data_IF_280557133286
#
_entry.id   IF_280557133286
#
_cell.length_a   1.000
_cell.length_b   1.000
_cell.length_c   1.000
_cell.angle_alpha   90.00
_cell.angle_beta   90.00
_cell.angle_gamma   90.00
#
_symmetry.space_group_name_H-M   'P 1'
#
loop_
_entity.id
_entity.type
_entity.pdbx_description
1 polymer ?
#
# COMPACT_ATOMS: atom_id res chain seq x y z
N UNK A 1 -5.71 -23.48 11.80
CA UNK A 1 -5.88 -22.63 12.08
C UNK A 1 -7.00 -21.53 11.36
N UNK A 2 -8.08 -20.80 12.13
CA UNK A 2 -9.26 -20.14 11.10
C UNK A 2 -10.08 -20.92 10.45
N UNK A 3 -10.68 -21.81 11.08
CA UNK A 3 -11.97 -22.16 10.66
C UNK A 3 -12.88 -21.45 10.54
N UNK A 4 -13.71 -20.25 10.64
CA UNK A 4 -14.40 -19.15 10.74
C UNK A 4 -14.88 -19.08 9.45
N UNK A 5 -16.62 -19.07 9.70
CA UNK A 5 -16.99 -19.49 8.53
C UNK A 5 -17.15 -17.88 7.28
N UNK A 6 -17.00 -17.07 8.16
CA UNK A 6 -16.97 -15.36 7.89
C UNK A 6 -15.37 -14.79 8.22
N UNK A 7 -14.37 -15.28 8.30
CA UNK A 7 -12.99 -14.50 8.65
C UNK A 7 -12.00 -16.04 8.55
N UNK A 8 -10.67 -15.54 7.60
CA UNK A 8 -9.93 -16.73 7.68
C UNK A 8 -8.16 -15.58 8.16
N UNK A 9 -7.19 -16.29 8.16
CA UNK A 9 -6.18 -16.03 8.53
C UNK A 9 -5.07 -15.24 7.68
N UNK A 10 -4.77 -14.31 8.31
CA UNK A 10 -3.94 -13.33 8.04
C UNK A 10 -2.21 -13.69 8.45
N UNK A 11 -1.19 -13.58 7.95
CA UNK A 11 -0.09 -14.59 8.41
C UNK A 11 0.78 -14.00 9.32
N UNK A 12 1.25 -12.55 9.17
CA UNK A 12 1.74 -11.58 10.36
C UNK A 12 0.59 -10.71 10.82
N UNK A 13 0.04 -10.57 12.11
CA UNK A 13 -0.59 -10.05 12.77
C UNK A 13 -0.70 -9.34 13.83
N UNK A 14 -1.45 -8.49 14.55
CA UNK A 14 -1.78 -7.65 15.41
C UNK A 14 -3.13 -7.27 15.95
N UNK A 15 -3.39 -7.43 17.07
CA UNK A 15 -4.97 -7.48 17.17
C UNK A 15 -4.44 -6.75 18.68
N UNK A 16 -5.65 -5.29 19.07
CA UNK A 16 -5.28 -4.80 20.47
C UNK A 16 -4.67 -4.99 20.89
N UNK A 17 -3.57 -4.21 20.06
CA UNK A 17 -1.78 -3.98 20.48
C UNK A 17 -1.40 -2.75 20.12
N UNK A 18 -0.37 -2.34 21.43
CA UNK A 18 0.07 -1.09 20.96
C UNK A 18 1.63 -0.88 20.82
N UNK A 19 2.29 0.20 20.07
CA UNK A 19 3.89 0.32 19.61
C UNK A 19 4.27 -1.30 19.30
N UNK A 20 3.19 -1.76 17.97
CA UNK A 20 4.19 -2.89 17.60
C UNK A 20 5.19 -2.58 16.50
N UNK A 21 5.81 -3.19 16.27
CA UNK A 21 6.78 -3.12 15.44
C UNK A 21 6.42 -4.70 14.32
N UNK A 22 6.36 -4.22 13.18
CA UNK A 22 6.70 -5.33 12.19
C UNK A 22 7.55 -4.82 10.84
N UNK A 23 8.92 -5.59 11.24
CA UNK A 23 9.80 -4.64 9.85
C UNK A 23 10.71 -6.22 9.18
N UNK A 24 10.73 -5.93 7.93
CA UNK A 24 11.94 -6.97 7.23
C UNK A 24 11.42 -8.33 6.96
N UNK A 25 10.33 -8.66 7.17
CA UNK A 25 9.29 -10.28 7.35
C UNK A 25 8.64 -9.81 5.10
N UNK A 26 8.48 -11.39 5.54
CA UNK A 26 8.00 -12.03 3.91
C UNK A 26 7.11 -12.73 4.13
N UNK A 27 5.53 -12.54 3.37
CA UNK A 27 4.74 -13.03 3.96
C UNK A 27 3.93 -13.57 1.98
N UNK A 28 4.02 -14.75 1.66
CA UNK A 28 3.52 -14.74 0.47
C UNK A 28 2.66 -16.31 0.47
N UNK A 29 1.79 -16.03 -0.87
CA UNK A 29 0.85 -17.63 -0.84
C UNK A 29 -0.07 -17.70 0.38
N UNK A 30 -0.15 -16.64 1.05
CA UNK A 30 -1.41 -17.28 1.87
C UNK A 30 -2.75 -18.03 1.29
N UNK A 31 -3.67 -18.57 1.95
CA UNK A 31 -4.63 -19.22 0.97
C UNK A 31 -6.03 -19.17 1.89
N UNK A 32 -6.95 -18.79 1.99
CA UNK A 32 -7.84 -19.09 2.05
C UNK A 32 -9.19 -20.35 1.63
N UNK A 33 -9.95 -20.27 2.05
CA UNK A 33 -10.79 -21.79 1.81
C UNK A 33 -12.15 -21.26 2.39
N UNK A 34 -12.21 -19.72 2.85
CA UNK A 34 -13.23 -19.17 3.70
C UNK A 34 -13.92 -18.14 2.49
N UNK A 35 -15.13 -16.76 2.99
CA UNK A 35 -15.31 -16.15 2.17
C UNK A 35 -14.40 -14.38 1.69
N UNK A 36 -13.31 -14.85 3.25
CA UNK A 36 -12.85 -13.53 3.49
C UNK A 36 -10.95 -14.29 3.93
N UNK A 37 -10.28 -12.73 4.29
CA UNK A 37 -8.92 -12.89 4.17
C UNK A 37 -7.61 -13.86 3.26
N UNK A 38 -7.17 -14.46 4.25
CA UNK A 38 -6.17 -14.82 3.26
C UNK A 38 -4.85 -13.84 3.22
N UNK A 39 -4.66 -12.64 4.08
CA UNK A 39 -3.73 -11.85 3.95
C UNK A 39 -2.76 -12.37 4.22
N UNK A 40 -1.89 -11.42 4.16
CA UNK A 40 0.20 -11.08 4.51
C UNK A 40 0.23 -10.02 5.74
N UNK A 41 0.30 -9.16 5.71
CA UNK A 41 0.31 -8.18 6.90
C UNK A 41 -1.13 -7.71 7.59
N UNK A 42 -1.84 -7.81 8.73
CA UNK A 42 -2.59 -7.47 9.09
C UNK A 42 -2.68 -6.42 10.87
N UNK A 43 -3.21 -5.47 10.85
CA UNK A 43 -3.26 -4.30 12.12
C UNK A 43 -5.26 -4.32 12.33
N UNK A 44 -5.42 -5.20 13.12
CA UNK A 44 -7.00 -5.54 13.36
C UNK A 44 -7.48 -4.90 14.46
N UNK A 45 -8.65 -4.90 14.75
CA UNK A 45 -9.04 -3.78 15.67
C UNK A 45 -8.76 -3.61 16.81
N UNK A 46 -8.15 -2.41 17.28
CA UNK A 46 -7.73 -1.54 18.47
C UNK A 46 -6.16 -1.74 18.59
N UNK A 47 -5.67 -2.06 17.13
CA UNK A 47 -4.15 -1.60 17.29
C UNK A 47 -3.65 -0.25 17.11
N UNK A 48 -3.01 0.66 18.25
CA UNK A 48 -2.15 2.13 17.73
C UNK A 48 -0.82 1.81 17.67
N UNK A 49 -0.22 2.80 17.57
CA UNK A 49 0.85 3.55 17.47
C UNK A 49 1.90 2.63 17.01
N UNK A 50 1.43 2.04 15.95
CA UNK A 50 2.07 0.99 15.34
C UNK A 50 2.80 0.56 14.21
N UNK A 51 3.53 0.08 13.93
CA UNK A 51 4.35 0.81 12.37
C UNK A 51 4.96 -0.94 11.73
N UNK A 52 4.39 -1.13 10.44
CA UNK A 52 4.76 -2.23 9.76
C UNK A 52 5.82 -1.43 8.26
N UNK A 53 7.16 -2.08 8.44
CA UNK A 53 7.88 -1.55 7.66
C UNK A 53 9.07 -2.19 6.79
N UNK A 54 9.56 -2.44 5.98
CA UNK A 54 10.40 -3.12 5.28
C UNK A 54 9.85 -4.37 4.87
N UNK A 55 8.40 -4.64 5.05
CA UNK A 55 8.08 -5.73 4.57
C UNK A 55 7.66 -6.24 3.27
N UNK A 56 7.62 -7.28 2.70
CA UNK A 56 7.03 -8.02 1.31
C UNK A 56 6.22 -8.78 1.51
N UNK A 57 4.83 -8.67 0.79
CA UNK A 57 3.83 -9.71 0.60
C UNK A 57 3.76 -9.90 -0.80
N UNK A 58 3.94 -11.28 -0.98
CA UNK A 58 2.89 -11.37 -2.53
C UNK A 58 2.13 -12.12 -2.78
N UNK A 59 1.30 -12.56 -3.33
CA UNK A 59 0.65 -13.54 -4.43
C UNK A 59 -0.61 -14.26 -3.41
N UNK A 60 -0.56 -13.40 -2.53
CA UNK A 60 -2.00 -13.70 -1.11
C UNK A 60 -3.12 -13.72 -1.65
N UNK A 61 -4.30 -14.77 -1.25
CA UNK A 61 -4.99 -14.74 -1.25
C UNK A 61 -6.13 -13.42 -1.35
N UNK A 62 -5.89 -12.97 -0.20
CA UNK A 62 -6.33 -11.69 0.40
C UNK A 62 -5.39 -10.38 0.65
N UNK A 63 -5.73 -9.53 1.13
CA UNK A 63 -4.86 -8.34 1.09
C UNK A 63 -3.33 -8.38 1.44
N UNK A 64 -2.66 -7.59 0.74
CA UNK A 64 -0.94 -7.41 1.10
C UNK A 64 -1.07 -7.22 2.31
N UNK A 65 -1.60 -5.77 2.66
CA UNK A 65 -1.49 -5.08 4.18
C UNK A 65 -3.14 -4.89 4.48
N UNK A 66 -3.41 -5.79 5.44
CA UNK A 66 -4.71 -5.08 5.69
C UNK A 66 -4.68 -3.82 7.24
N UNK A 67 -5.65 -2.88 7.59
CA UNK A 67 -6.10 -2.23 8.13
C UNK A 67 -7.55 -2.19 8.59
N UNK A 68 -8.11 -2.83 9.41
CA UNK A 68 -9.39 -3.24 9.85
C UNK A 68 -10.05 -3.24 11.30
N UNK A 69 -11.20 -2.05 11.56
CA UNK A 69 -11.48 -2.23 12.49
C UNK A 69 -12.78 -2.31 12.62
N UNK A 70 -13.61 -3.51 13.74
CA UNK A 70 -14.28 -3.42 14.00
C UNK A 70 -15.96 -2.79 15.07
N UNK A 71 -17.43 -2.97 15.12
CA UNK A 71 -17.90 -2.61 16.04
C UNK A 71 -17.59 -2.71 17.54
N UNK A 72 -17.15 -4.08 18.10
CA UNK A 72 -16.73 -4.23 18.89
C UNK A 72 -15.09 -4.13 19.30
N UNK A 73 -14.05 -3.54 18.47
CA UNK A 73 -12.87 -3.61 18.79
C UNK A 73 -13.05 -2.87 20.38
N UNK A 74 -11.96 -3.67 21.02
CA UNK A 74 -11.32 -3.13 22.28
C UNK A 74 -11.37 -1.59 23.08
N UNK A 75 -10.30 -1.30 21.69
CA UNK A 75 -9.73 0.05 21.67
C UNK A 75 -10.14 1.11 20.02
N UNK A 76 -9.84 1.90 19.99
CA UNK A 76 -9.50 2.96 18.60
C UNK A 76 -8.32 2.25 17.80
N UNK A 77 -8.63 1.68 16.55
CA UNK A 77 -7.40 1.61 16.06
C UNK A 77 -6.66 2.80 15.09
N UNK A 78 -5.59 3.30 15.58
CA UNK A 78 -5.30 4.67 15.02
C UNK A 78 -3.65 4.70 15.46
N UNK A 79 -3.34 6.00 14.24
CA UNK A 79 -1.79 6.24 14.46
C UNK A 79 -1.08 5.06 14.19
N UNK A 80 -1.18 4.40 13.38
CA UNK A 80 -0.46 3.32 12.43
C UNK A 80 0.40 3.77 11.26
N UNK A 81 1.14 3.10 11.28
CA UNK A 81 2.49 3.51 9.42
C UNK A 81 2.27 2.29 8.85
N UNK A 82 2.43 2.67 7.30
CA UNK A 82 2.90 1.53 6.85
C UNK A 82 3.78 2.62 5.95
N UNK A 83 5.04 1.96 5.72
CA UNK A 83 6.09 1.99 5.24
C UNK A 83 7.03 1.60 4.19
N UNK A 84 7.81 2.13 3.30
CA UNK A 84 9.08 1.49 2.63
C UNK A 84 9.27 -0.25 2.55
N UNK A 85 7.23 -0.70 2.46
CA UNK A 85 6.98 -1.97 2.22
C UNK A 85 6.39 -2.22 0.96
N UNK A 86 6.50 -3.64 0.37
CA UNK A 86 6.26 -3.94 -1.30
C UNK A 86 4.76 -4.58 -0.71
N UNK A 87 4.19 -4.59 -1.41
CA UNK A 87 3.47 -5.71 -2.02
C UNK A 87 2.68 -5.12 -3.54
N UNK A 88 2.54 -7.30 -3.77
CA UNK A 88 2.80 -7.32 -5.21
C UNK A 88 2.03 -8.54 -5.54
N UNK A 89 0.87 -8.33 -6.12
CA UNK A 89 -0.33 -9.49 -6.77
C UNK A 89 -0.52 -10.23 -5.85
N UNK A 90 -0.77 -9.43 -4.60
CA UNK A 90 -1.93 -9.55 -3.37
C UNK A 90 -3.69 -9.32 -4.16
N UNK A 91 -4.45 -10.04 -3.23
CA UNK A 91 -5.58 -9.93 -3.29
C UNK A 91 -5.71 -10.69 -4.44
N UNK A 92 -5.34 -12.16 -4.48
CA UNK A 92 -5.68 -13.18 -5.54
C UNK A 92 -7.04 -14.00 -5.57
N UNK A 93 -7.86 -13.67 -4.20
CA UNK A 93 -9.22 -13.89 -4.29
C UNK A 93 -9.70 -12.93 -4.17
N UNK A 94 -10.97 -12.87 -3.83
CA UNK A 94 -12.19 -11.97 -3.07
C UNK A 94 -12.02 -10.74 -3.94
N UNK A 95 -12.01 -9.42 -3.18
CA UNK A 95 -12.14 -7.82 -3.52
C UNK A 95 -11.10 -7.61 -2.83
N UNK A 96 -9.50 -7.97 -2.13
CA UNK A 96 -9.07 -7.22 -1.98
C UNK A 96 -7.94 -6.12 -2.77
N UNK A 97 -7.14 -5.46 -1.78
CA UNK A 97 -6.27 -4.72 -2.39
C UNK A 97 -4.57 -4.82 -1.73
N UNK A 98 -3.90 -4.10 -2.70
CA UNK A 98 -2.14 -4.07 -1.67
C UNK A 98 -2.02 -3.58 -0.40
N UNK A 99 -3.22 -2.34 -0.37
CA UNK A 99 -3.34 -1.86 0.75
C UNK A 99 -4.65 -1.37 1.03
N UNK A 100 -5.22 -2.24 1.90
CA UNK A 100 -6.46 -2.58 2.11
C UNK A 100 -7.31 -2.08 3.74
N UNK A 101 -7.93 -0.89 3.22
CA UNK A 101 -7.64 -0.12 4.81
C UNK A 101 -9.39 0.08 4.70
N UNK A 102 -10.01 -0.45 5.92
CA UNK A 102 -11.43 -0.11 6.03
C UNK A 102 -12.22 -0.72 7.46
N UNK A 103 -13.25 -0.84 7.82
CA UNK A 103 -13.77 -1.06 8.93
C UNK A 103 -15.42 -1.78 8.64
N UNK A 104 -16.01 -2.49 9.64
CA UNK A 104 -17.48 -3.02 10.04
C UNK A 104 -17.79 -2.80 10.85
N UNK A 105 -17.81 -1.24 11.22
CA UNK A 105 -18.26 -0.90 12.89
C UNK A 105 -17.32 0.41 13.15
N UNK A 106 -16.68 0.06 14.07
CA UNK A 106 -15.90 1.71 14.07
C UNK A 106 -14.62 1.78 13.51
N UNK A 107 -14.63 3.43 13.12
CA UNK A 107 -13.83 3.81 11.86
C UNK A 107 -12.04 3.60 12.52
N UNK A 108 -11.40 3.16 11.32
CA UNK A 108 -10.07 3.59 11.48
C UNK A 108 -9.79 4.85 11.40
N UNK A 109 -8.56 5.69 12.23
CA UNK A 109 -8.29 7.02 12.32
C UNK A 109 -6.51 7.19 12.26
N UNK A 110 -5.86 8.43 11.85
CA UNK A 110 -4.88 8.38 11.24
C UNK A 110 -4.02 7.17 11.34
N UNK A 111 -4.07 7.51 9.85
CA UNK A 111 -3.02 5.70 9.00
C UNK A 111 -2.44 6.95 8.32
N UNK A 112 -1.27 6.31 8.19
CA UNK A 112 0.22 7.07 7.18
C UNK A 112 0.66 5.75 6.61
N UNK A 113 0.70 5.75 5.44
CA UNK A 113 0.82 4.80 4.48
C UNK A 113 1.59 5.63 2.98
N UNK A 114 3.37 5.62 3.00
CA UNK A 114 3.94 6.35 3.19
C UNK A 114 5.62 5.75 2.12
N UNK A 115 5.95 6.39 1.02
CA UNK A 115 7.02 5.32 -0.11
C UNK A 115 7.02 4.07 0.21
N UNK A 116 5.87 3.61 -0.04
CA UNK A 116 5.41 1.59 -0.39
C UNK A 116 5.51 1.81 -1.73
N UNK A 117 5.34 0.23 -2.55
CA UNK A 117 5.51 -0.21 -3.83
C UNK A 117 4.75 -0.96 -3.82
N UNK A 118 3.54 -1.17 -4.69
CA UNK A 118 2.41 -1.45 -5.01
C UNK A 118 2.51 -2.58 -6.37
N UNK A 119 2.40 -3.19 -6.85
CA UNK A 119 2.08 -4.20 -8.27
C UNK A 119 1.84 -4.77 -8.11
N UNK A 120 0.19 -4.47 -8.56
CA UNK A 120 -1.00 -5.47 -8.81
C UNK A 120 -1.37 -5.55 -10.53
N UNK A 121 -2.20 -6.88 -11.15
CA UNK A 121 -2.64 -7.21 -12.40
C UNK A 121 -4.01 -7.75 -11.59
N UNK A 122 -4.70 -7.50 -12.54
CA UNK A 122 -5.92 -8.10 -12.76
C UNK A 122 -5.86 -10.17 -12.28
N UNK A 123 -6.38 -10.74 -11.43
CA UNK A 123 -6.87 -11.95 -11.25
C UNK A 123 -7.63 -12.83 -11.80
N UNK A 124 -7.85 -14.10 -12.19
CA UNK A 124 -8.59 -15.08 -12.21
C UNK A 124 -9.87 -14.86 -11.20
N UNK A 125 -9.68 -15.11 -10.47
CA UNK A 125 -10.86 -15.23 -9.42
C UNK A 125 -10.92 -13.93 -8.58
N UNK A 126 -9.72 -12.89 -8.32
CA UNK A 126 -9.89 -12.24 -7.44
C UNK A 126 -10.15 -10.71 -8.03
N UNK A 127 -10.76 -9.50 -7.88
CA UNK A 127 -10.82 -8.27 -7.83
C UNK A 127 -9.74 -7.01 -7.18
N UNK A 128 -8.63 -7.68 -7.47
CA UNK A 128 -7.32 -6.84 -6.92
C UNK A 128 -7.40 -5.09 -7.50
N UNK A 129 -7.31 -4.33 -6.20
CA UNK A 129 -6.88 -3.38 -6.19
C UNK A 129 -5.21 -2.14 -5.77
N UNK A 130 -4.98 -1.39 -6.54
CA UNK A 130 -3.54 -0.99 -5.86
C UNK A 130 -3.79 -0.73 -4.20
N UNK A 131 -5.21 0.31 -3.97
CA UNK A 131 -5.64 0.77 -2.81
C UNK A 131 -7.24 0.47 -2.71
N UNK A 132 -7.44 0.06 -1.64
CA UNK A 132 -8.82 0.52 -1.90
C UNK A 132 -8.80 0.82 0.72
N UNK A 133 -10.29 1.69 -0.16
CA UNK A 133 -10.79 2.12 0.91
C UNK A 133 -12.21 2.40 1.66
N UNK A 134 -12.73 1.87 2.75
CA UNK A 134 -14.08 2.33 2.53
C UNK A 134 -15.10 1.70 3.63
N UNK A 135 -15.84 0.51 3.26
CA UNK A 135 -16.40 -0.02 5.23
C UNK A 135 -18.02 0.37 5.76
N UNK A 136 -18.28 0.49 6.95
CA UNK A 136 -19.83 0.32 6.98
C UNK A 136 -19.82 1.76 7.58
N UNK A 137 -18.64 2.36 8.26
CA UNK A 137 -18.45 3.70 8.63
C UNK A 137 -17.55 4.26 7.62
N UNK A 138 -17.89 5.80 7.43
CA UNK A 138 -16.35 6.65 7.17
C UNK A 138 -14.99 6.63 8.09
N UNK A 139 -14.11 6.32 7.38
CA UNK A 139 -12.92 6.53 7.88
C UNK A 139 -12.02 7.70 8.29
N UNK A 140 -11.16 8.23 9.13
CA UNK A 140 -10.86 10.04 9.08
C UNK A 140 -9.53 10.00 9.08
N UNK A 141 -8.73 10.98 8.53
CA UNK A 141 -7.38 11.31 8.48
C UNK A 141 -6.64 9.76 7.92
N UNK A 142 -6.62 9.10 6.58
CA UNK A 142 -6.01 8.51 6.23
C UNK A 142 -4.88 9.45 4.60
N UNK A 143 -3.53 8.69 5.11
CA UNK A 143 -2.95 9.90 4.35
C UNK A 143 -2.02 8.49 3.35
N UNK A 144 -1.95 8.92 1.59
CA UNK A 144 -1.42 8.15 1.20
C UNK A 144 -0.02 9.02 0.62
N UNK A 145 1.07 8.84 1.40
CA UNK A 145 2.41 10.18 0.71
C UNK A 145 3.41 9.40 -0.25
N UNK A 146 3.76 9.77 -1.03
CA UNK A 146 5.18 9.03 -2.11
C UNK A 146 4.69 7.47 -2.49
N UNK A 147 3.62 7.13 -1.87
CA UNK A 147 3.77 5.35 -2.99
C UNK A 147 3.84 5.23 -4.17
N UNK A 148 4.20 4.26 -4.71
CA UNK A 148 4.53 4.03 -6.12
C UNK A 148 3.00 2.44 -6.41
N UNK A 149 2.29 2.66 -7.23
CA UNK A 149 1.16 2.14 -7.47
C UNK A 149 0.67 2.11 -9.15
N UNK A 150 1.08 0.56 -8.97
CA UNK A 150 1.32 -0.14 -10.54
C UNK A 150 0.47 -0.97 -10.79
N UNK A 151 -0.29 -1.16 -11.73
CA UNK A 151 -1.77 -1.48 -12.39
C UNK A 151 -1.26 -2.17 -13.74
N UNK A 152 -1.96 -3.08 -14.23
CA UNK A 152 -2.10 -3.91 -15.69
C UNK A 152 -3.18 -3.27 -16.18
N UNK A 153 -3.89 -2.16 -15.87
CA UNK A 153 -5.12 -1.16 -16.36
C UNK A 153 -6.09 -2.19 -16.36
N UNK A 154 -6.66 -3.06 -16.20
CA UNK A 154 -7.78 -3.90 -15.39
C UNK A 154 -7.55 -4.12 -14.23
N UNK A 155 -6.64 -3.66 -13.95
CA UNK A 155 -7.20 -3.64 -11.83
C UNK A 155 -6.84 -2.21 -11.61
N UNK A 156 -7.57 -1.70 -10.60
CA UNK A 156 -8.03 0.04 -10.57
C UNK A 156 -6.25 0.55 -9.70
N UNK A 157 -5.77 1.26 -10.01
CA UNK A 157 -4.53 1.86 -9.17
C UNK A 157 -5.17 2.43 -7.99
N UNK A 158 -6.99 2.79 -7.26
CA UNK A 158 -7.14 3.17 -6.13
C UNK A 158 -8.70 2.75 -6.51
N UNK A 159 -9.38 2.45 -5.34
CA UNK A 159 -11.19 2.52 -5.69
C UNK A 159 -11.13 2.80 -3.53
N UNK A 160 -11.71 4.14 -3.93
CA UNK A 160 -12.50 4.76 -2.21
C UNK A 160 -13.82 4.99 -2.68
N UNK A 161 -13.84 4.33 -1.38
CA UNK A 161 -15.58 4.44 -1.43
C UNK A 161 -16.36 5.55 -1.08
N UNK A 162 -17.56 5.73 -1.93
CA UNK A 162 -18.18 7.14 -1.21
C UNK A 162 -18.54 7.54 -0.25
N UNK A 163 -18.43 6.59 1.05
CA UNK A 163 -18.70 7.34 2.36
C UNK A 163 -17.41 7.51 2.82
N UNK A 164 -16.28 7.71 2.27
CA UNK A 164 -14.77 8.38 2.38
C UNK A 164 -14.82 9.69 1.87
N UNK A 165 -14.58 10.33 3.27
CA UNK A 165 -14.11 12.10 2.87
C UNK A 165 -13.13 12.77 3.35
N UNK A 166 -12.47 11.80 4.02
CA UNK A 166 -11.14 12.17 4.67
C UNK A 166 -9.52 10.92 4.25
N UNK A 167 -9.50 11.50 3.23
CA UNK A 167 -8.28 10.38 2.25
C UNK A 167 -7.62 11.64 1.48
N UNK A 168 -6.45 11.47 1.48
CA UNK A 168 -5.63 12.63 1.01
C UNK A 168 -4.60 11.93 0.60
N UNK A 169 -4.33 12.30 -0.82
CA UNK A 169 -3.53 11.68 -1.68
C UNK A 169 -2.26 12.81 -2.26
N UNK A 170 -1.32 12.51 -1.99
CA UNK A 170 -0.05 13.84 -2.02
C UNK A 170 1.32 13.34 -2.19
N UNK A 171 2.02 13.35 -3.52
CA UNK A 171 3.02 12.69 -3.85
C UNK A 171 3.30 11.63 -4.48
N UNK A 172 2.22 10.93 -4.21
CA UNK A 172 2.16 9.33 -5.14
C UNK A 172 2.54 9.33 -6.48
N UNK A 173 3.21 8.05 -6.63
CA UNK A 173 3.64 7.96 -8.24
C UNK A 173 2.15 6.38 -8.66
N UNK A 174 1.80 6.77 -9.90
CA UNK A 174 0.61 5.90 -10.15
C UNK A 174 0.99 5.07 -12.22
N UNK A 175 1.22 4.48 -12.26
CA UNK A 175 1.24 3.69 -13.73
C UNK A 175 0.70 2.64 -13.90
N UNK A 176 -0.53 2.48 -15.09
CA UNK A 176 -0.95 1.46 -15.55
C UNK A 176 -0.36 1.07 -17.18
N UNK A 177 -0.15 -0.26 -17.29
CA UNK A 177 0.57 -0.86 -18.31
C UNK A 177 -0.22 -0.27 -19.47
N UNK A 178 0.05 -0.15 -20.39
CA UNK A 178 -0.59 0.50 -21.87
C UNK A 178 -1.02 1.79 -21.80
N UNK A 179 -0.40 2.37 -20.69
CA UNK A 179 -1.13 4.02 -20.08
C UNK A 179 -2.59 4.34 -19.86
N UNK A 180 -3.40 2.99 -19.45
CA UNK A 180 -5.17 3.36 -18.89
C UNK A 180 -4.77 3.38 -17.81
N UNK A 181 -4.75 5.14 -17.50
CA UNK A 181 -4.78 4.79 -16.11
C UNK A 181 -6.55 4.55 -15.68
N UNK A 182 -6.81 3.99 -14.49
CA UNK A 182 -7.93 3.10 -13.97
C UNK A 182 -7.69 3.77 -12.49
N UNK A 183 -9.09 4.14 -12.05
CA UNK A 183 -9.17 4.65 -10.16
C UNK A 183 -10.70 5.29 -10.11
N UNK A 184 -10.79 4.41 -9.47
CA UNK A 184 -12.16 4.54 -8.92
C UNK A 184 -12.71 5.53 -7.71
N UNK A 185 -13.63 6.75 -7.58
CA UNK A 185 -13.55 7.60 -6.35
C UNK A 185 -14.94 7.94 -6.10
N UNK A 186 -15.58 7.57 -5.17
CA UNK A 186 -17.16 7.43 -4.60
C UNK A 186 -17.81 6.95 -5.81
N UNK A 187 -18.61 7.56 -6.19
CA UNK A 187 -18.94 6.59 -7.98
C UNK A 187 -19.18 6.77 -8.89
N UNK A 188 -17.72 7.41 -8.94
CA UNK A 188 -17.29 8.05 -9.94
C UNK A 188 -15.78 7.06 -10.58
N UNK A 189 -15.69 6.90 -12.14
CA UNK A 189 -14.68 6.28 -12.93
C UNK A 189 -13.62 6.60 -13.73
N UNK A 190 -12.01 6.90 -13.00
CA UNK A 190 -11.32 8.05 -13.57
C UNK A 190 -11.23 7.41 -14.46
N UNK A 191 -10.19 7.75 -15.88
CA UNK A 191 -9.82 7.17 -16.90
C UNK A 191 -8.50 7.84 -17.11
N UNK A 192 -8.32 9.49 -16.65
CA UNK A 192 -7.53 10.36 -17.08
C UNK A 192 -6.86 10.89 -15.23
N UNK A 193 -5.44 10.62 -15.17
CA UNK A 193 -4.64 11.27 -13.91
C UNK A 193 -5.33 12.92 -13.61
N UNK A 194 -5.10 13.67 -14.70
CA UNK A 194 -5.40 15.05 -14.77
C UNK A 194 -6.70 15.40 -14.35
N UNK A 195 -8.21 14.52 -14.78
CA UNK A 195 -9.28 14.81 -14.49
C UNK A 195 -10.05 14.40 -13.05
N UNK A 196 -8.94 12.97 -12.46
CA UNK A 196 -9.21 12.65 -11.13
C UNK A 196 -8.52 14.08 -10.55
N UNK A 197 -7.46 14.53 -10.82
CA UNK A 197 -6.45 15.55 -9.85
C UNK A 197 -7.59 16.52 -9.91
N UNK A 198 -8.56 16.90 -10.68
CA UNK A 198 -8.51 18.41 -11.04
C UNK A 198 -10.00 18.12 -10.15
N UNK A 199 -11.05 16.93 -10.20
CA UNK A 199 -12.42 16.89 -9.81
C UNK A 199 -12.20 16.58 -8.55
N UNK A 200 -11.11 15.77 -7.86
CA UNK A 200 -10.98 15.15 -6.81
C UNK A 200 -10.16 15.84 -5.78
N UNK A 201 -9.55 16.84 -6.14
CA UNK A 201 -8.53 17.96 -5.71
C UNK A 201 -7.55 17.21 -5.28
N UNK A 202 -7.01 15.87 -5.58
CA UNK A 202 -6.15 15.43 -4.85
C UNK A 202 -4.81 15.49 -5.98
N UNK A 203 -3.31 15.21 -5.51
CA UNK A 203 -2.32 15.66 -6.19
C UNK A 203 -2.24 16.96 -7.02
N UNK A 204 -2.61 18.03 -6.25
CA UNK A 204 -3.13 19.21 -7.26
C UNK A 204 -2.39 19.41 -7.72
N UNK A 205 -0.87 19.69 -7.19
CA UNK A 205 0.81 20.23 -6.89
C UNK A 205 1.76 18.77 -7.12
N UNK A 206 1.44 18.23 -7.06
CA UNK A 206 2.08 16.81 -6.33
C UNK A 206 1.97 15.64 -7.34
N UNK A 207 2.42 14.46 -7.15
CA UNK A 207 2.07 13.26 -7.49
C UNK A 207 2.47 12.93 -8.90
N UNK A 208 2.50 11.67 -9.35
CA UNK A 208 3.34 11.54 -11.07
C UNK A 208 2.52 10.18 -11.54
N UNK A 209 1.85 10.57 -13.33
CA UNK A 209 1.31 9.58 -13.88
C UNK A 209 2.46 8.99 -15.11
N UNK A 210 3.53 8.09 -14.39
CA UNK A 210 4.46 8.12 -15.33
C UNK A 210 5.10 6.43 -15.28
N UNK A 211 5.44 5.99 -16.29
CA UNK A 211 6.61 4.62 -15.86
C UNK A 211 7.49 4.85 -15.14
N UNK A 212 7.46 4.35 -14.08
CA UNK A 212 8.41 3.82 -13.20
C UNK A 212 9.93 3.54 -13.11
N UNK A 213 9.99 3.17 -14.77
CA UNK A 213 11.24 2.02 -15.21
C UNK A 213 11.81 1.71 -14.02
N UNK A 214 10.69 0.57 -13.44
CA UNK A 214 11.52 -0.67 -12.34
C UNK A 214 12.60 -1.20 -12.82
N UNK A 215 13.28 -1.76 -12.01
CA UNK A 215 14.71 -3.08 -12.91
C UNK A 215 14.00 -4.44 -13.57
N UNK A 216 12.63 -4.75 -12.91
CA UNK A 216 11.95 -5.54 -12.95
C UNK A 216 11.77 -5.87 -14.85
N UNK A 217 12.58 -6.89 -14.93
CA UNK A 217 12.42 -7.67 -16.29
C UNK A 217 11.22 -8.79 -16.50
N UNK A 218 10.21 -8.53 -17.39
CA UNK A 218 9.16 -8.94 -17.15
C UNK A 218 9.50 -10.76 -16.89
N UNK A 219 10.39 -11.15 -17.26
CA UNK A 219 11.18 -12.68 -17.27
C UNK A 219 11.30 -13.21 -15.83
N UNK A 220 11.35 -12.52 -14.54
CA UNK A 220 11.75 -13.01 -13.32
C UNK A 220 10.90 -12.65 -12.32
N UNK A 221 9.53 -13.76 -11.77
CA UNK A 221 9.01 -13.42 -10.58
C UNK A 221 10.70 -13.20 -9.40
N UNK A 222 10.50 -12.04 -8.79
CA UNK A 222 11.11 -12.60 -7.27
C UNK A 222 10.59 -13.66 -6.67
N UNK A 223 11.77 -14.42 -6.44
CA UNK A 223 11.39 -15.68 -6.29
C UNK A 223 11.26 -15.47 -4.64
N UNK A 224 9.92 -16.08 -3.87
CA UNK A 224 9.84 -15.92 -2.69
C UNK A 224 10.57 -16.94 -1.85
N UNK A 225 10.89 -16.44 -0.77
CA UNK A 225 11.44 -17.30 0.74
C UNK A 225 13.50 -16.62 0.15
N UNK A 226 13.17 -15.60 0.13
CA UNK A 226 14.21 -14.88 0.18
C UNK A 226 14.75 -14.81 1.75
N UNK A 227 16.16 -15.11 1.71
CA UNK A 227 16.83 -15.37 3.53
C UNK A 227 16.93 -13.38 3.82
N UNK A 228 16.80 -12.89 2.49
CA UNK A 228 17.31 -11.52 2.64
C UNK A 228 16.66 -10.65 1.48
N UNK A 229 15.80 -9.96 2.00
CA UNK A 229 14.95 -8.79 1.17
C UNK A 229 15.63 -7.63 0.31
N UNK A 230 16.87 -7.39 0.71
CA UNK A 230 17.57 -6.83 -0.14
C UNK A 230 18.01 -7.10 -1.20
N UNK A 231 18.02 -8.66 -1.71
CA UNK A 231 17.97 -9.16 -2.72
C UNK A 231 16.66 -9.03 -3.90
N UNK A 232 15.93 -8.18 -3.28
CA UNK A 232 15.08 -7.38 -4.58
C UNK A 232 15.63 -7.06 -5.08
N UNK A 233 16.00 -6.70 -6.22
CA UNK A 233 16.74 -5.51 -6.81
C UNK A 233 15.41 -5.47 -8.58
N UNK A 234 14.43 -6.43 -8.43
CA UNK A 234 13.09 -6.08 -9.28
C UNK A 234 12.54 -4.85 -8.96
N UNK A 235 12.54 -4.63 -7.90
CA UNK A 235 11.69 -3.45 -7.84
C UNK A 235 12.52 -2.39 -7.33
N UNK A 236 13.57 -2.14 -7.74
CA UNK A 236 14.25 -0.97 -7.52
C UNK A 236 14.16 -0.05 -9.09
N UNK A 237 14.18 1.14 -8.72
CA UNK A 237 14.16 2.10 -9.99
C UNK A 237 15.23 2.03 -10.73
N UNK A 238 15.49 1.96 -12.03
CA UNK A 238 16.69 2.41 -12.94
C UNK A 238 16.71 3.85 -13.10
N UNK A 239 18.16 4.04 -13.20
CA UNK A 239 18.31 5.40 -13.44
C UNK A 239 18.38 6.64 -13.78
N UNK A 240 17.33 6.22 -14.89
CA UNK A 240 16.38 6.69 -15.45
C UNK A 240 14.94 7.27 -15.53
N UNK A 241 14.75 6.55 -14.02
CA UNK A 241 13.44 6.31 -13.55
C UNK A 241 12.84 8.29 -13.53
N UNK A 242 11.41 8.97 -13.68
CA UNK A 242 10.95 10.14 -13.78
C UNK A 242 10.98 10.03 -11.99
N UNK A 243 10.72 9.48 -10.67
CA UNK A 243 10.59 8.91 -9.69
C UNK A 243 11.50 9.69 -8.73
N UNK A 244 12.49 9.82 -9.39
CA UNK A 244 13.89 10.31 -8.60
C UNK A 244 13.65 11.52 -8.48
N UNK A 245 13.87 11.77 -6.80
CA UNK A 245 13.76 12.99 -6.19
C UNK A 245 12.19 13.63 -6.42
N UNK A 246 11.72 13.26 -6.51
CA UNK A 246 9.98 13.70 -7.10
C UNK A 246 8.78 13.38 -5.78
N UNK A 247 9.72 12.98 -4.47
CA UNK A 247 8.02 12.64 -3.50
C UNK A 247 8.57 13.94 -2.66
N UNK A 248 6.92 14.28 -1.78
CA UNK A 248 7.11 15.52 -1.01
C UNK A 248 8.51 15.07 0.03
N UNK A 249 8.59 15.99 0.26
CA UNK A 249 9.43 16.04 1.89
C UNK A 249 8.11 15.78 3.29
N UNK A 250 8.33 14.71 3.66
CA UNK A 250 7.78 14.16 4.84
C UNK A 250 8.28 14.86 6.24
N UNK A 251 9.37 15.68 6.21
CA UNK A 251 9.73 16.35 7.28
C UNK A 251 8.54 17.95 7.43
N UNK A 252 8.33 18.31 6.48
CA UNK A 252 7.78 19.24 5.96
C UNK A 252 6.26 18.84 6.61
N UNK A 253 5.89 17.81 7.10
CA UNK A 253 4.53 17.33 7.13
C UNK A 253 4.53 16.38 8.88
N UNK A 254 5.95 16.64 9.37
CA UNK A 254 6.48 16.04 10.77
C UNK A 254 5.91 15.05 11.04
N UNK A 255 6.17 14.25 9.73
CA UNK A 255 6.54 12.22 9.69
C UNK A 255 7.45 11.93 10.28
N UNK A 256 7.42 10.88 11.17
CA UNK A 256 8.64 10.16 11.05
C UNK A 256 9.14 9.90 9.97
N UNK A 257 10.27 9.94 9.74
CA UNK A 257 11.11 9.70 8.64
C UNK A 257 12.50 8.29 9.01
N UNK A 258 12.81 7.32 8.51
CA UNK A 258 13.56 6.56 8.64
C UNK A 258 14.41 7.13 8.34
N UNK A 259 15.87 6.25 8.92
CA UNK A 259 17.49 6.79 8.20
C UNK A 259 17.34 6.15 6.78
N UNK A 260 16.65 5.26 6.72
CA UNK A 260 17.14 3.94 5.39
C UNK A 260 16.15 3.26 4.75
N UNK A 261 16.15 2.96 3.72
CA UNK A 261 14.98 1.86 2.70
C UNK A 261 15.17 0.45 3.09
N UNK A 262 14.60 -0.42 2.51
CA UNK A 262 14.44 -1.85 2.69
C UNK A 262 15.61 -2.27 2.21
N UNK A 263 16.63 -1.72 1.74
CA UNK A 263 18.12 -1.90 0.68
C UNK A 263 19.11 -1.74 1.52
N UNK A 264 18.91 -0.53 2.51
CA UNK A 264 19.97 0.18 3.31
C UNK A 264 20.71 1.59 2.79
N UNK A 265 19.59 1.64 1.51
CA UNK A 265 20.44 2.84 1.07
C UNK A 265 19.80 4.69 2.14
N UNK A 266 20.64 5.08 2.25
CA UNK A 266 20.04 6.67 3.09
C UNK A 266 18.88 7.30 2.47
N UNK A 267 17.87 7.87 3.26
CA UNK A 267 17.04 8.38 3.28
C UNK A 267 17.63 9.67 3.51
N UNK A 268 17.40 10.54 1.76
CA UNK A 268 17.56 11.88 2.63
C UNK A 268 16.66 13.04 3.65
N UNK A 269 17.39 13.44 4.68
CA UNK A 269 16.22 14.28 5.41
C UNK A 269 16.14 15.67 4.56
N UNK A 270 17.07 16.45 3.99
CA UNK A 270 16.91 17.66 3.12
C UNK A 270 16.60 17.40 1.75
N UNK A 271 16.43 16.62 1.63
CA UNK A 271 15.83 16.76 0.08
C UNK A 271 14.80 15.72 -0.22
N UNK A 272 13.97 15.97 -1.56
CA UNK A 272 12.93 15.20 -1.78
C UNK A 272 13.38 13.85 -2.32
N UNK A 273 12.51 12.81 -1.39
CA UNK A 273 13.31 11.37 -1.64
C UNK A 273 12.71 11.52 -2.93
N UNK A 274 12.86 9.96 -3.20
CA UNK A 274 12.21 9.54 -4.45
C UNK A 274 10.78 8.79 -3.79
N UNK A 275 10.24 8.67 -5.03
CA UNK A 275 8.51 8.13 -4.93
C UNK A 275 9.09 6.82 -4.57
N UNK A 276 8.21 5.59 -3.66
CA UNK A 276 8.22 4.72 -4.15
C UNK A 276 8.66 3.98 -2.58
N UNK A 277 9.07 2.21 -2.36
CA UNK A 277 9.96 2.09 -1.20
C UNK A 277 11.10 1.88 -1.55
N UNK A 278 11.47 2.21 -2.92
CA UNK A 278 13.25 2.22 -3.30
C UNK A 278 14.09 3.73 -3.17
N UNK A 279 14.86 3.97 -2.44
CA UNK A 279 15.91 5.06 -2.43
C UNK A 279 16.90 4.96 -3.06
N UNK A 280 17.29 5.82 -4.14
CA UNK A 280 18.67 5.99 -4.95
C UNK A 280 20.01 5.87 -3.57
N UNK A 281 20.86 5.58 -3.82
CA UNK A 281 22.07 6.22 -2.57
C UNK A 281 22.24 7.18 -3.12
N UNK A 282 22.44 7.79 -2.38
CA UNK A 282 23.32 9.08 -2.40
C UNK A 282 25.26 9.02 -2.71
N UNK A 283 25.10 9.50 -3.66
CA UNK A 283 26.86 9.23 -3.75
C UNK A 283 27.17 10.29 -2.58
N UNK A 284 28.17 9.81 -1.82
CA UNK A 284 29.42 9.77 -0.76
C UNK A 284 29.97 11.59 -1.16
#
# INVERSE_FOLDING_TARGET
>A
LNVGQNGGPCAIWAHCADSVLIQYCEAYNNRTNGAADGGAFDFDGGVSNSVIQYCYSHDNDGAGYLMWNYEQAPHKLNNNTIRYSLSVNDGRKHSYAGFHLGTSGLPITNIYIYNNTVITSAAVTGLPRGIWTGGSTPNEHIYFYNNLIVTDGKAPLAEIEQSEKDIVFNGNAYWCSGNKFLLKYSTKTYTSFGEWRKAEKQEESTGVFADPKLTWLSSEKPAGNLRNLKQLKAFRLQKTSPLRQKGINLNDLHMQVPSQDMWGNTIPLNQKPDIGAYQFPVKQ
#
